data_IF_221674048504
#
_entry.id   IF_221674048504
#
_cell.length_a   1.000
_cell.length_b   1.000
_cell.length_c   1.000
_cell.angle_alpha   90.00
_cell.angle_beta   90.00
_cell.angle_gamma   90.00
#
_symmetry.space_group_name_H-M   'P 1'
#
loop_
_entity.id
_entity.type
_entity.pdbx_description
1 polymer ?
#
# COMPACT_ATOMS: atom_id res chain seq x y z
N UNK A 1 -1.76 43.54 -10.71
CA UNK A 1 -1.55 42.31 -10.18
C UNK A 1 -0.79 41.64 -9.87
N UNK A 2 -0.16 41.01 -8.57
CA UNK A 2 0.47 40.49 -8.02
C UNK A 2 0.19 39.12 -6.89
N UNK A 3 0.27 38.13 -7.41
CA UNK A 3 -0.29 36.89 -6.57
C UNK A 3 0.98 35.58 -7.02
N UNK A 4 2.00 35.86 -6.87
CA UNK A 4 2.76 34.41 -7.66
C UNK A 4 3.42 33.89 -5.92
N UNK A 5 2.98 32.98 -5.35
CA UNK A 5 3.52 32.96 -3.97
C UNK A 5 4.98 32.58 -4.20
N UNK A 6 5.89 33.20 -3.12
CA UNK A 6 7.45 32.97 -3.60
C UNK A 6 7.89 31.87 -2.80
N UNK A 7 7.12 30.63 -2.74
CA UNK A 7 8.24 29.48 -1.83
C UNK A 7 8.04 28.26 -2.79
N UNK A 8 8.12 28.15 -4.12
CA UNK A 8 8.43 27.03 -4.71
C UNK A 8 9.56 26.71 -5.33
N UNK A 9 10.41 27.51 -5.56
CA UNK A 9 11.85 27.30 -6.11
C UNK A 9 12.94 26.92 -5.09
N UNK A 10 12.63 27.09 -3.62
CA UNK A 10 13.97 26.25 -2.74
C UNK A 10 13.60 24.63 -3.33
N UNK A 11 13.01 23.89 -2.92
CA UNK A 11 13.37 22.50 -3.28
C UNK A 11 13.79 21.53 -4.26
N UNK A 12 13.41 22.56 -5.42
CA UNK A 12 14.21 22.08 -6.57
C UNK A 12 15.50 22.33 -6.85
N UNK A 13 15.80 23.62 -6.25
CA UNK A 13 17.44 24.09 -6.28
C UNK A 13 18.21 23.60 -5.48
N UNK A 14 17.31 23.14 -4.00
CA UNK A 14 18.49 22.07 -3.13
C UNK A 14 18.76 21.14 -3.71
N UNK A 15 17.70 20.06 -4.54
CA UNK A 15 18.20 18.53 -5.15
C UNK A 15 18.84 19.21 -6.16
N UNK A 16 18.76 19.36 -6.90
CA UNK A 16 19.88 20.03 -8.52
C UNK A 16 21.29 20.39 -7.40
N UNK A 17 21.18 21.17 -6.43
CA UNK A 17 22.34 21.02 -5.95
C UNK A 17 22.90 19.72 -4.93
N UNK A 18 21.85 19.20 -4.47
CA UNK A 18 22.74 17.96 -4.28
C UNK A 18 23.10 16.73 -5.08
N UNK A 19 22.02 17.00 -6.26
CA UNK A 19 22.67 15.91 -7.83
C UNK A 19 23.99 16.36 -8.25
N UNK A 20 24.40 17.87 -7.95
CA UNK A 20 25.89 17.85 -8.76
C UNK A 20 26.93 17.66 -8.14
N UNK A 21 26.98 17.85 -6.18
CA UNK A 21 27.85 17.51 -5.19
C UNK A 21 28.14 16.12 -5.23
N UNK A 22 27.12 15.51 -5.19
CA UNK A 22 26.90 13.89 -4.89
C UNK A 22 26.06 13.00 -6.04
N UNK A 23 26.67 13.33 -7.38
CA UNK A 23 25.94 12.28 -8.41
C UNK A 23 25.77 10.56 -8.28
N UNK A 24 26.42 10.09 -7.25
CA UNK A 24 26.55 8.85 -7.23
C UNK A 24 25.34 8.48 -5.98
N UNK A 25 25.26 9.21 -5.06
CA UNK A 25 24.18 9.01 -4.05
C UNK A 25 22.79 9.65 -4.75
N UNK A 26 22.85 10.56 -5.32
CA UNK A 26 21.27 11.16 -5.68
C UNK A 26 20.52 10.36 -6.81
N UNK A 27 19.75 9.69 -6.61
CA UNK A 27 18.95 8.97 -7.87
C UNK A 27 17.22 9.93 -8.74
N UNK A 28 17.42 10.01 -9.95
CA UNK A 28 15.94 10.08 -10.20
C UNK A 28 15.81 11.18 -10.63
N UNK A 29 15.02 11.60 -11.63
CA UNK A 29 14.49 13.09 -11.74
C UNK A 29 13.53 13.63 -10.65
N UNK A 30 13.79 14.87 -9.87
CA UNK A 30 12.81 15.70 -8.88
C UNK A 30 11.32 15.73 -9.25
N UNK A 31 10.22 14.85 -8.18
CA UNK A 31 9.18 15.03 -8.84
C UNK A 31 8.45 16.62 -8.97
N UNK A 32 7.06 16.57 -9.78
CA UNK A 32 6.75 17.99 -9.64
C UNK A 32 6.17 18.72 -8.57
N UNK A 33 5.68 17.89 -7.53
CA UNK A 33 5.52 17.71 -5.88
C UNK A 33 6.28 17.67 -4.99
N UNK A 34 6.71 18.39 -4.99
CA UNK A 34 8.19 18.76 -4.17
C UNK A 34 7.97 18.51 -2.33
N UNK A 35 6.90 19.03 -1.77
CA UNK A 35 6.57 19.18 -0.89
C UNK A 35 6.25 18.03 0.47
N UNK A 36 6.34 16.78 -0.36
CA UNK A 36 6.45 14.92 0.60
C UNK A 36 8.13 14.85 0.39
N UNK A 37 9.18 15.53 -1.02
CA UNK A 37 10.43 15.48 -0.91
C UNK A 37 11.40 16.22 0.30
N UNK A 38 10.65 16.78 0.57
CA UNK A 38 11.39 17.70 2.03
C UNK A 38 11.77 16.42 3.15
N UNK A 39 11.07 15.51 3.27
CA UNK A 39 10.73 14.24 4.18
C UNK A 39 12.27 13.58 3.76
N UNK A 40 12.33 13.69 2.39
CA UNK A 40 13.66 12.86 1.80
C UNK A 40 15.26 13.79 2.02
N UNK A 41 14.74 14.96 1.64
CA UNK A 41 15.68 15.48 2.33
C UNK A 41 16.19 16.00 3.66
N UNK A 42 15.63 15.57 4.36
CA UNK A 42 15.45 15.82 5.92
C UNK A 42 16.42 14.01 6.01
N UNK A 43 15.94 13.73 5.82
CA UNK A 43 16.35 12.17 6.04
C UNK A 43 17.89 11.94 5.66
N UNK A 44 17.98 12.38 4.39
CA UNK A 44 19.37 12.67 3.74
C UNK A 44 20.35 13.16 4.92
N UNK A 45 19.86 14.63 4.57
CA UNK A 45 20.83 15.74 5.80
C UNK A 45 21.09 15.71 7.26
N UNK A 46 20.14 14.77 7.67
CA UNK A 46 20.56 14.14 8.76
C UNK A 46 21.39 12.98 9.18
N UNK A 47 21.54 12.20 7.81
CA UNK A 47 22.15 10.90 7.45
C UNK A 47 21.26 9.90 8.31
N UNK A 48 20.00 9.86 8.06
CA UNK A 48 19.15 8.38 8.47
C UNK A 48 18.92 8.14 6.71
N UNK A 49 19.60 8.20 5.82
CA UNK A 49 19.96 7.67 4.59
C UNK A 49 21.04 7.97 3.53
N UNK A 50 21.56 7.29 3.40
CA UNK A 50 22.70 7.04 2.95
C UNK A 50 22.57 7.75 0.66
N UNK A 51 22.02 7.49 0.34
CA UNK A 51 20.68 7.59 -1.00
C UNK A 51 19.45 8.65 -0.98
N UNK A 52 19.55 9.43 -1.56
CA UNK A 52 18.92 10.59 -1.90
C UNK A 52 17.44 10.14 -3.00
N UNK A 53 16.31 9.26 -2.70
CA UNK A 53 16.13 9.00 -3.19
C UNK A 53 14.44 9.62 -3.00
N UNK A 54 13.41 9.73 -4.22
CA UNK A 54 11.75 10.49 -4.04
C UNK A 54 11.29 9.81 -2.78
N UNK A 55 10.79 10.44 -2.41
CA UNK A 55 9.90 9.50 -1.02
C UNK A 55 8.96 8.58 -1.69
N UNK A 56 7.66 8.32 -2.52
CA UNK A 56 7.38 8.01 -3.30
C UNK A 56 7.81 6.89 -3.84
N UNK A 57 9.09 6.76 -4.54
CA UNK A 57 10.00 5.75 -4.62
C UNK A 57 10.45 4.57 -3.68
N UNK A 58 11.13 5.30 -2.79
CA UNK A 58 11.17 4.72 -1.43
C UNK A 58 10.18 3.44 -0.91
N UNK A 59 8.75 4.33 -0.79
CA UNK A 59 7.63 3.75 -0.17
C UNK A 59 7.02 2.70 -1.46
N UNK A 60 7.29 2.72 -2.47
CA UNK A 60 6.67 1.17 -3.71
C UNK A 60 7.64 0.35 -3.41
N UNK A 61 9.21 0.85 -3.01
CA UNK A 61 10.33 -0.12 -2.88
C UNK A 61 10.16 -1.18 -1.82
N UNK A 62 9.57 -0.34 -0.40
CA UNK A 62 9.65 -0.96 0.57
C UNK A 62 8.18 -1.99 0.52
N UNK A 63 7.15 -1.29 -0.03
CA UNK A 63 5.53 -2.27 -0.15
C UNK A 63 5.83 -3.29 -1.22
N UNK A 64 6.31 -3.16 -1.87
CA UNK A 64 6.85 -4.31 -2.77
C UNK A 64 8.08 -5.51 -2.08
N UNK A 65 8.72 -5.04 -1.21
CA UNK A 65 9.49 -6.08 -0.49
C UNK A 65 8.54 -6.44 0.73
N UNK A 66 7.38 -5.78 1.80
CA UNK A 66 6.63 -5.74 2.00
C UNK A 66 5.83 -7.23 1.76
N UNK A 67 5.01 -6.74 0.58
CA UNK A 67 4.11 -7.73 -0.08
C UNK A 67 5.34 -9.41 -0.40
N UNK A 68 6.36 -9.47 -0.44
CA UNK A 68 6.86 -10.49 -0.33
C UNK A 68 7.13 -11.19 0.76
N UNK A 69 7.40 -10.61 1.40
CA UNK A 69 7.29 -11.10 2.99
C UNK A 69 6.45 -11.45 3.79
N UNK A 70 5.21 -11.23 3.26
CA UNK A 70 4.03 -11.37 3.51
C UNK A 70 3.27 -12.72 3.15
N UNK A 71 3.46 -12.68 1.89
CA UNK A 71 3.86 -14.45 0.83
C UNK A 71 4.23 -15.52 1.71
N UNK A 72 5.49 -15.20 2.51
CA UNK A 72 6.20 -16.17 3.90
C UNK A 72 5.24 -16.72 4.72
N UNK A 73 4.55 -15.61 5.19
CA UNK A 73 3.61 -15.80 6.57
C UNK A 73 2.48 -17.00 6.51
N UNK A 74 2.39 -18.17 7.17
CA UNK A 74 1.24 -18.54 6.75
C UNK A 74 -0.31 -17.70 6.49
N UNK A 75 -1.00 -18.66 5.95
CA UNK A 75 -2.37 -17.45 6.00
C UNK A 75 -3.48 -17.13 7.44
N UNK A 76 -3.90 -16.00 7.47
CA UNK A 76 -4.72 -16.11 8.65
C UNK A 76 -5.72 -16.98 9.04
N UNK A 77 -6.08 -17.82 9.62
CA UNK A 77 -7.26 -18.29 10.14
C UNK A 77 -8.48 -17.69 10.15
N UNK A 78 -8.82 -17.40 9.08
CA UNK A 78 -10.08 -17.10 8.89
C UNK A 78 -11.55 -17.73 9.90
N UNK A 79 -11.99 -16.91 10.72
CA UNK A 79 -12.66 -17.20 11.67
C UNK A 79 -13.68 -18.07 11.47
N UNK A 80 -14.04 -19.46 12.09
CA UNK A 80 -15.13 -20.10 12.55
C UNK A 80 -16.22 -20.10 11.79
N UNK A 81 -16.90 -20.08 10.91
CA UNK A 81 -18.36 -19.58 10.03
C UNK A 81 -19.23 -20.45 11.04
N UNK A 82 -19.80 -20.19 12.32
CA UNK A 82 -20.84 -21.30 13.35
C UNK A 82 -21.40 -21.73 12.43
N UNK A 83 -20.93 -23.29 12.33
CA UNK A 83 -22.04 -24.25 11.68
C UNK A 83 -22.99 -24.67 12.73
N UNK A 84 -24.61 -24.39 12.90
CA UNK A 84 -25.68 -24.70 13.29
C UNK A 84 -26.28 -25.24 12.28
N UNK A 85 -26.73 -26.44 12.31
CA UNK A 85 -27.75 -27.07 10.59
C UNK A 85 -29.17 -27.24 10.85
N UNK A 86 -29.62 -27.42 9.33
CA UNK A 86 -30.87 -28.32 9.48
C UNK A 86 -31.00 -29.29 8.31
N UNK A 87 -30.96 -30.21 8.96
CA UNK A 87 -31.32 -31.65 7.84
C UNK A 87 -32.63 -31.06 7.07
N UNK A 88 -32.43 -32.28 6.09
CA UNK A 88 -33.22 -31.53 4.62
C UNK A 88 -33.16 -33.13 3.72
N UNK A 89 -33.70 -34.28 3.62
CA UNK A 89 -33.41 -35.89 2.81
C UNK A 89 -33.70 -35.33 1.76
N UNK A 90 -33.34 -36.06 0.54
CA UNK A 90 -33.76 -35.48 -1.14
C UNK A 90 -32.83 -36.49 -1.83
N UNK A 91 -33.75 -37.63 -1.80
CA UNK A 91 -32.65 -38.92 -2.65
C UNK A 91 -33.23 -38.63 -4.12
N UNK A 92 -31.83 -38.65 -5.25
CA UNK A 92 -32.23 -38.74 -6.64
C UNK A 92 -31.08 -38.85 -7.61
N UNK A 93 -30.98 -39.65 -8.43
CA UNK A 93 -29.81 -40.53 -9.34
C UNK A 93 -29.59 -39.86 -10.60
N UNK A 94 -28.02 -40.13 -10.22
CA UNK A 94 -27.14 -39.81 -11.81
C UNK A 94 -27.36 -38.28 -12.84
N UNK A 95 -26.03 -38.06 -12.57
CA UNK A 95 -25.14 -37.08 -14.16
C UNK A 95 -24.07 -36.79 -13.61
N UNK A 96 -23.19 -38.10 -14.62
CA UNK A 96 -21.23 -38.02 -14.32
C UNK A 96 -21.91 -37.08 -15.81
N UNK A 97 -21.33 -35.65 -15.42
CA UNK A 97 -21.54 -34.61 -16.40
C UNK A 97 -19.63 -34.49 -15.85
N UNK A 98 -18.97 -34.18 -17.40
CA UNK A 98 -17.35 -33.79 -17.29
C UNK A 98 -17.23 -32.61 -16.64
N UNK A 99 -15.74 -32.64 -15.97
CA UNK A 99 -15.26 -31.96 -15.52
C UNK A 99 -14.63 -30.86 -16.42
N UNK A 100 -14.83 -29.37 -16.60
CA UNK A 100 -13.88 -28.75 -17.80
C UNK A 100 -12.41 -29.02 -17.59
N UNK A 101 -11.74 -29.04 -18.88
CA UNK A 101 -10.41 -28.94 -19.00
C UNK A 101 -9.86 -27.56 -19.00
N UNK A 102 -9.41 -26.69 -17.95
CA UNK A 102 -8.82 -25.20 -17.84
C UNK A 102 -8.50 -24.92 -16.94
N UNK A 103 -8.80 -24.91 -15.45
CA UNK A 103 -8.43 -24.17 -14.26
C UNK A 103 -7.44 -24.88 -14.16
N UNK A 104 -5.98 -24.43 -15.04
CA UNK A 104 -4.94 -23.51 -14.16
C UNK A 104 -4.70 -22.99 -12.77
N UNK A 105 -5.31 -23.67 -11.73
CA UNK A 105 -5.12 -22.63 -10.82
C UNK A 105 -3.54 -22.93 -10.02
N UNK A 106 -2.34 -22.38 -11.56
CA UNK A 106 -1.59 -22.06 -10.57
C UNK A 106 -1.23 -20.55 -10.36
N UNK A 107 -2.46 -19.72 -10.09
CA UNK A 107 -2.03 -18.41 -9.41
C UNK A 107 -1.58 -18.57 -8.12
N UNK A 108 -0.19 -17.78 -8.42
CA UNK A 108 0.19 -17.93 -6.39
C UNK A 108 -0.18 -17.29 -5.63
N UNK A 109 -0.20 -18.01 -4.73
CA UNK A 109 -0.97 -17.78 -3.09
C UNK A 109 -0.61 -16.73 -2.65
N UNK A 110 -1.08 -15.28 -3.46
CA UNK A 110 -0.84 -14.24 -2.63
C UNK A 110 -2.05 -14.15 -1.97
N UNK A 111 -1.57 -14.10 -0.07
CA UNK A 111 -2.26 -14.18 0.95
C UNK A 111 -3.28 -13.41 0.76
N UNK A 112 -3.58 -11.87 0.20
CA UNK A 112 -4.14 -11.33 -0.06
C UNK A 112 -5.45 -11.46 -1.38
N UNK A 113 -6.86 -10.89 -1.07
CA UNK A 113 -7.54 -11.11 -2.69
C UNK A 113 -7.06 -9.86 -2.94
N UNK A 114 -7.93 -10.08 -4.37
CA UNK A 114 -7.65 -8.84 -5.43
C UNK A 114 -7.83 -7.40 -4.93
N UNK A 115 -9.49 -7.46 -4.03
CA UNK A 115 -9.72 -6.36 -3.57
C UNK A 115 -8.82 -5.86 -2.46
N UNK A 116 -8.87 -6.71 -1.59
CA UNK A 116 -7.22 -6.45 -0.36
C UNK A 116 -6.32 -5.94 -1.10
N UNK A 117 -5.52 -6.09 -2.25
CA UNK A 117 -4.43 -5.52 -2.28
C UNK A 117 -4.56 -4.32 -3.49
N UNK A 118 -5.64 -4.15 -4.06
CA UNK A 118 -6.50 -2.77 -4.55
C UNK A 118 -6.45 -1.34 -3.39
N UNK A 119 -6.73 -2.03 -1.87
CA UNK A 119 -7.06 -1.34 -1.02
C UNK A 119 -5.19 -0.92 -0.32
N UNK A 120 -4.58 -2.31 -0.35
CA UNK A 120 -3.42 -1.94 -0.08
C UNK A 120 -2.45 -0.98 -1.06
N UNK A 121 -2.43 -1.21 -2.06
CA UNK A 121 -1.93 0.07 -2.91
C UNK A 121 -2.51 1.15 -2.77
N UNK A 122 -3.70 1.54 -2.35
CA UNK A 122 -4.32 2.89 -2.24
C UNK A 122 -3.71 3.29 -0.99
N UNK A 123 -3.50 2.83 -0.02
CA UNK A 123 -2.83 2.68 1.58
C UNK A 123 -1.60 3.22 0.87
N UNK A 124 -0.81 2.14 0.34
CA UNK A 124 0.35 2.87 0.42
C UNK A 124 0.57 4.24 -0.58
N UNK A 125 -0.35 4.46 -1.73
CA UNK A 125 0.11 5.42 -2.11
C UNK A 125 -0.09 7.14 -1.59
N UNK A 126 -1.39 6.74 -0.31
CA UNK A 126 -1.48 7.71 0.58
C UNK A 126 0.00 8.08 1.59
N UNK A 127 0.14 6.89 1.94
CA UNK A 127 1.38 6.85 2.66
C UNK A 127 2.62 7.58 1.42
N UNK A 128 2.74 7.21 0.51
CA UNK A 128 3.47 7.83 -0.34
C UNK A 128 3.40 9.29 -0.70
N UNK A 129 2.05 10.03 -0.45
CA UNK A 129 1.75 11.20 -0.90
C UNK A 129 2.07 11.79 0.68
N UNK A 130 1.21 11.73 1.82
CA UNK A 130 1.40 12.43 3.20
C UNK A 130 2.59 11.75 4.20
N UNK A 131 3.30 10.76 4.26
CA UNK A 131 4.23 9.95 5.20
C UNK A 131 3.25 9.84 6.02
N UNK A 132 1.91 9.57 6.25
CA UNK A 132 1.27 8.83 7.19
C UNK A 132 -0.47 8.33 6.38
N UNK A 133 -0.78 7.11 7.53
CA UNK A 133 -2.23 7.04 7.24
C UNK A 133 -2.35 6.86 8.42
N UNK A 134 -3.79 7.33 8.72
CA UNK A 134 -4.59 7.01 9.81
C UNK A 134 -6.11 6.06 9.62
N UNK A 135 -6.96 5.83 10.67
CA UNK A 135 -7.83 5.39 10.26
C UNK A 135 -8.99 6.39 9.76
N UNK A 136 -8.49 8.10 10.12
CA UNK A 136 -9.58 8.88 9.47
C UNK A 136 -9.50 8.78 7.94
N UNK A 137 -8.40 9.18 7.48
CA UNK A 137 -7.65 8.99 6.02
C UNK A 137 -9.06 8.46 5.01
N UNK A 138 -9.68 7.03 5.94
CA UNK A 138 -10.90 6.29 4.78
C UNK A 138 -12.10 7.12 4.78
N UNK A 139 -12.58 7.87 5.54
CA UNK A 139 -13.64 9.02 5.31
C UNK A 139 -13.28 9.76 4.22
N UNK A 140 -12.04 9.90 3.56
CA UNK A 140 -11.80 10.78 2.43
C UNK A 140 -11.52 10.44 0.98
N UNK A 141 -11.24 10.83 -0.28
CA UNK A 141 -11.02 10.13 -1.30
C UNK A 141 -9.71 9.81 -1.20
N UNK A 142 -9.22 8.71 -1.93
CA UNK A 142 -10.48 7.75 -2.59
C UNK A 142 -10.95 7.05 -1.83
N UNK A 143 -10.89 6.71 -0.96
CA UNK A 143 -11.42 5.67 0.11
C UNK A 143 -12.91 6.00 0.27
N UNK A 144 -13.54 6.71 0.74
CA UNK A 144 -14.92 7.12 0.79
C UNK A 144 -15.65 6.76 -0.44
N UNK A 145 -15.30 6.70 -1.68
CA UNK A 145 -16.01 6.46 -3.36
C UNK A 145 -16.08 5.14 -2.98
N UNK A 146 -15.46 4.01 -2.05
CA UNK A 146 -15.46 2.65 -2.59
C UNK A 146 -15.67 2.10 -1.35
N UNK A 147 -16.48 2.75 0.03
CA UNK A 147 -17.33 2.37 1.09
C UNK A 147 -16.59 2.70 2.07
N UNK A 148 -15.72 3.38 1.93
CA UNK A 148 -14.78 4.07 3.22
C UNK A 148 -14.14 3.10 4.53
N UNK A 149 -13.96 3.40 5.39
CA UNK A 149 -13.62 2.66 6.86
C UNK A 149 -14.50 1.66 6.77
N UNK A 150 -15.98 1.75 6.58
CA UNK A 150 -16.89 0.47 6.60
C UNK A 150 -16.30 -1.09 5.59
N UNK A 151 -16.00 -0.46 4.31
CA UNK A 151 -15.20 -1.37 3.54
C UNK A 151 -14.12 -2.54 4.13
N UNK A 152 -12.91 -1.18 4.54
CA UNK A 152 -11.93 -1.40 4.71
C UNK A 152 -12.50 -2.36 6.45
N UNK A 153 -12.80 -2.04 7.08
CA UNK A 153 -13.08 -3.10 8.12
C UNK A 153 -13.68 -4.47 7.53
N UNK A 154 -14.33 -4.66 6.88
CA UNK A 154 -15.09 -5.81 6.12
C UNK A 154 -13.81 -6.82 5.24
N UNK A 155 -13.03 -6.18 4.62
CA UNK A 155 -11.79 -6.74 4.01
C UNK A 155 -10.80 -7.33 4.78
N UNK A 156 -10.02 -6.31 5.97
CA UNK A 156 -9.41 -6.38 6.82
C UNK A 156 -9.77 -6.67 7.88
N UNK A 157 -11.04 -6.50 8.53
CA UNK A 157 -11.59 -7.03 9.98
C UNK A 157 -10.89 -6.12 11.09
N UNK A 158 -10.73 -6.82 12.00
CA UNK A 158 -10.02 -6.10 13.65
C UNK A 158 -8.66 -5.83 13.48
N UNK A 159 -7.93 -6.25 12.19
CA UNK A 159 -6.58 -6.33 12.14
C UNK A 159 -6.28 -5.49 11.00
N UNK A 160 -6.93 -4.45 10.96
CA UNK A 160 -7.17 -3.45 9.94
C UNK A 160 -6.00 -1.78 10.53
N UNK A 161 -6.06 -1.98 11.32
CA UNK A 161 -5.58 -0.97 12.85
C UNK A 161 -3.83 -1.27 12.91
N UNK A 162 -4.06 -2.24 13.14
CA UNK A 162 -2.52 -3.01 13.07
C UNK A 162 -2.28 -3.02 11.95
N UNK A 163 -2.52 -3.32 10.82
CA UNK A 163 -2.10 -3.33 9.54
C UNK A 163 -1.92 -1.69 9.05
N UNK A 164 -2.50 -1.18 9.78
CA UNK A 164 -2.18 0.33 9.34
C UNK A 164 -0.80 0.97 9.93
N UNK A 165 -0.69 0.38 10.77
CA UNK A 165 0.40 0.89 12.05
C UNK A 165 1.43 -0.04 11.51
N UNK A 166 1.51 -1.28 10.76
CA UNK A 166 2.29 -1.83 10.14
C UNK A 166 3.02 -1.30 9.12
N UNK A 167 2.15 -0.84 8.51
CA UNK A 167 2.76 -0.04 7.08
C UNK A 167 3.05 1.24 7.10
N UNK A 168 2.51 1.86 8.31
CA UNK A 168 3.07 2.90 8.37
C UNK A 168 4.86 2.94 8.85
N UNK A 169 4.98 2.08 10.08
CA UNK A 169 6.26 1.58 10.04
C UNK A 169 7.33 1.40 9.18
N UNK A 170 6.59 0.16 8.54
CA UNK A 170 8.09 -0.68 7.75
C UNK A 170 7.96 0.30 6.12
N UNK A 171 7.20 1.37 5.71
CA UNK A 171 7.16 1.66 4.65
C UNK A 171 8.25 3.18 5.04
N UNK A 172 8.21 3.76 6.55
CA UNK A 172 8.55 4.70 6.49
C UNK A 172 10.26 4.74 7.07
N UNK A 173 9.85 3.46 7.67
CA UNK A 173 10.85 3.42 9.02
C UNK A 173 12.38 3.63 7.97
#
# INVERSE_FOLDING_TARGET
MLTTSPNHLAPIEVWKAYEQLEKNKVKGVPPKELLTNIVSLIRFSTGLSDVLEPFTELVNNRFDNWLKQQNQIPPLPQGEGRGEGAQGAGRGEGATSPLPPGEDLGEGKNRFSPDQLAWLNKIKDQIAQNAEMTVEDFNYIPFNQEGGLLKARELFGKDLDDLIEELNCELIA
#
